data_IF_465537632024
#
_entry.id   IF_465537632024
#
_cell.length_a   1.000
_cell.length_b   1.000
_cell.length_c   1.000
_cell.angle_alpha   90.00
_cell.angle_beta   90.00
_cell.angle_gamma   90.00
#
_symmetry.space_group_name_H-M   'P 1'
#
loop_
_entity.id
_entity.type
_entity.pdbx_description
1 polymer ?
#
# COMPACT_ATOMS: atom_id res chain seq x y z
N UNK A 1 41.19 17.23 -3.58
CA UNK A 1 40.38 17.01 -2.63
C UNK A 1 40.76 15.29 -2.17
N UNK A 2 40.89 15.49 -1.20
CA UNK A 2 41.53 13.71 -0.52
C UNK A 2 40.00 13.09 0.62
N UNK A 3 39.67 12.19 0.55
CA UNK A 3 38.91 11.71 1.35
C UNK A 3 39.17 11.69 3.31
N UNK A 4 39.87 12.53 3.46
CA UNK A 4 40.62 12.32 4.57
C UNK A 4 40.34 14.07 5.41
N UNK A 5 39.70 15.16 4.62
CA UNK A 5 39.79 15.74 4.95
C UNK A 5 37.85 16.47 5.82
N UNK A 6 36.88 15.64 4.90
CA UNK A 6 35.92 15.51 5.36
C UNK A 6 35.11 14.95 6.88
N UNK A 7 35.87 14.46 7.52
CA UNK A 7 35.32 13.96 8.61
C UNK A 7 35.94 14.68 9.93
N UNK A 8 36.82 15.82 9.67
CA UNK A 8 36.87 16.86 10.50
C UNK A 8 36.07 17.97 10.51
N UNK A 9 35.02 18.19 9.74
CA UNK A 9 34.29 19.02 9.75
C UNK A 9 32.81 19.00 10.72
N UNK A 10 32.54 17.45 11.15
CA UNK A 10 31.19 17.14 11.48
C UNK A 10 31.00 17.61 13.17
N UNK A 11 32.02 17.74 13.54
CA UNK A 11 32.15 17.54 15.21
C UNK A 11 32.25 19.02 16.12
N UNK A 12 31.36 19.74 15.43
CA UNK A 12 31.10 21.23 16.47
C UNK A 12 29.43 22.09 16.23
N UNK A 13 28.19 21.45 16.66
CA UNK A 13 27.66 22.25 16.99
C UNK A 13 26.79 21.31 17.76
N UNK A 14 26.58 21.37 19.15
CA UNK A 14 25.58 20.71 20.36
C UNK A 14 25.44 21.55 21.46
N UNK A 15 24.93 22.88 21.02
CA UNK A 15 24.55 23.42 22.15
C UNK A 15 23.62 23.08 22.96
N UNK A 16 23.93 23.14 24.31
CA UNK A 16 22.86 22.65 25.56
C UNK A 16 21.52 23.45 25.58
N UNK A 17 20.41 23.27 25.44
CA UNK A 17 19.28 23.48 26.28
C UNK A 17 18.66 22.72 26.98
N UNK A 18 19.11 23.41 28.16
CA UNK A 18 18.24 22.65 29.49
C UNK A 18 16.59 22.87 29.67
N UNK A 19 15.92 22.23 29.81
CA UNK A 19 14.46 21.78 29.97
C UNK A 19 14.31 21.65 31.27
N UNK A 20 14.08 22.46 31.87
CA UNK A 20 13.48 22.23 33.41
C UNK A 20 12.28 21.86 33.47
N UNK A 21 11.66 21.33 34.45
CA UNK A 21 10.05 21.16 34.56
C UNK A 21 9.35 22.19 35.27
N UNK A 22 7.95 22.82 35.49
CA UNK A 22 7.35 23.52 36.19
C UNK A 22 6.10 22.34 36.67
N UNK A 23 6.21 21.91 38.06
CA UNK A 23 5.26 21.97 38.77
C UNK A 23 4.92 23.61 39.31
N UNK A 24 3.39 23.93 39.96
CA UNK A 24 2.46 23.18 40.39
C UNK A 24 1.07 24.66 40.58
N UNK A 25 0.00 24.09 41.08
CA UNK A 25 -1.13 23.53 40.94
C UNK A 25 -2.19 23.35 40.14
N UNK A 26 -3.83 23.49 40.89
CA UNK A 26 -3.95 22.73 42.01
C UNK A 26 -5.44 22.62 41.61
N UNK A 27 -6.18 21.41 42.89
CA UNK A 27 -7.38 20.84 43.03
C UNK A 27 -8.25 19.97 41.92
N UNK A 28 -9.05 18.93 41.93
CA UNK A 28 -9.57 18.62 43.55
C UNK A 28 -9.87 17.57 43.60
N UNK A 29 -9.87 16.96 44.65
CA UNK A 29 -9.95 15.97 45.35
C UNK A 29 -10.90 15.06 45.89
N UNK A 30 -11.39 13.54 45.23
CA UNK A 30 -12.73 13.04 45.91
C UNK A 30 -12.17 11.70 46.21
N UNK A 31 -12.64 11.37 47.41
CA UNK A 31 -12.10 10.06 48.25
C UNK A 31 -12.57 8.65 47.40
N UNK A 32 -11.64 7.62 47.85
CA UNK A 32 -11.85 6.40 47.91
C UNK A 32 -12.35 6.05 49.60
N UNK A 33 -13.25 5.18 49.41
CA UNK A 33 -13.92 4.54 50.38
C UNK A 33 -13.94 3.27 50.27
N UNK A 34 -12.81 2.14 51.15
CA UNK A 34 -12.87 0.50 51.27
C UNK A 34 -13.64 0.12 52.28
N UNK A 35 -14.79 -0.65 51.70
CA UNK A 35 -15.47 -1.84 53.13
C UNK A 35 -15.34 -2.71 53.30
N UNK A 36 -14.87 -3.63 54.29
CA UNK A 36 -14.54 -4.84 54.72
C UNK A 36 -16.05 -5.71 54.38
N UNK A 37 -15.87 -7.09 53.65
CA UNK A 37 -17.15 -7.85 53.79
C UNK A 37 -16.23 -8.91 54.29
N UNK A 38 -16.64 -9.60 55.45
CA UNK A 38 -16.03 -10.73 55.96
C UNK A 38 -16.63 -12.09 55.56
N UNK A 39 -15.89 -12.63 55.18
CA UNK A 39 -15.96 -13.77 54.47
C UNK A 39 -17.29 -15.11 55.15
N UNK A 40 -17.49 -16.07 54.54
CA UNK A 40 -17.99 -17.23 55.18
C UNK A 40 -17.21 -18.68 54.24
N UNK A 41 -17.19 -19.17 55.01
CA UNK A 41 -16.57 -20.90 54.31
C UNK A 41 -17.72 -21.78 53.15
N UNK A 42 -16.71 -22.06 52.40
CA UNK A 42 -17.98 -22.87 51.31
C UNK A 42 -16.97 -23.77 50.60
N UNK A 43 -16.87 -25.56 50.86
CA UNK A 43 -16.50 -26.40 50.21
C UNK A 43 -15.65 -26.50 48.62
N UNK A 44 -14.69 -27.43 48.76
CA UNK A 44 -13.76 -27.48 47.56
C UNK A 44 -14.14 -28.07 46.51
N UNK A 45 -14.02 -27.44 45.06
CA UNK A 45 -14.66 -27.83 44.02
C UNK A 45 -13.70 -28.02 43.02
N UNK A 46 -12.63 -28.83 42.69
CA UNK A 46 -11.38 -28.84 41.66
C UNK A 46 -11.82 -28.79 40.39
N UNK A 47 -11.88 -27.61 39.57
CA UNK A 47 -12.40 -27.64 38.51
C UNK A 47 -11.53 -27.45 37.45
N UNK A 48 -11.04 -28.49 36.49
CA UNK A 48 -9.90 -28.69 35.71
C UNK A 48 -9.98 -27.86 34.77
N UNK A 49 -9.52 -27.02 34.45
CA UNK A 49 -9.20 -25.86 33.46
C UNK A 49 -8.87 -26.84 32.19
N UNK A 50 -9.68 -26.99 30.91
CA UNK A 50 -9.74 -27.10 29.98
C UNK A 50 -8.49 -26.04 28.76
N UNK A 51 -7.62 -26.54 28.76
CA UNK A 51 -6.58 -25.82 27.64
C UNK A 51 -7.19 -25.89 26.68
N UNK A 52 -7.70 -24.51 26.00
CA UNK A 52 -7.95 -24.57 24.76
C UNK A 52 -7.18 -23.92 24.19
N UNK A 53 -6.27 -25.38 23.14
CA UNK A 53 -5.52 -25.20 22.33
C UNK A 53 -6.05 -24.88 20.99
N UNK A 54 -6.07 -23.42 20.65
CA UNK A 54 -6.64 -22.75 19.41
C UNK A 54 -5.64 -23.00 18.06
N UNK A 55 -6.35 -24.31 17.98
CA UNK A 55 -5.69 -24.84 16.46
C UNK A 55 -6.32 -23.85 15.70
N UNK A 56 -5.67 -22.94 15.21
CA UNK A 56 -5.65 -21.90 13.91
C UNK A 56 -6.33 -22.93 12.31
N UNK A 57 -7.46 -22.30 12.53
CA UNK A 57 -8.33 -22.97 10.98
C UNK A 57 -7.29 -22.29 10.21
N UNK A 58 -6.48 -22.93 9.27
CA UNK A 58 -5.89 -22.91 8.20
C UNK A 58 -6.56 -23.08 6.90
N UNK A 59 -7.76 -22.01 6.74
CA UNK A 59 -8.17 -21.67 5.62
C UNK A 59 -7.97 -21.59 4.48
N UNK A 60 -7.66 -22.66 3.67
CA UNK A 60 -6.91 -23.07 1.87
C UNK A 60 -7.18 -22.03 1.62
N UNK A 61 -6.31 -20.82 1.21
CA UNK A 61 -6.19 -19.98 0.21
C UNK A 61 -6.08 -20.08 -0.65
N UNK A 62 -6.95 -19.80 -1.61
CA UNK A 62 -6.70 -20.04 -3.09
C UNK A 62 -6.40 -18.72 -4.08
N UNK A 63 -4.88 -18.10 -4.64
CA UNK A 63 -4.73 -17.38 -5.08
C UNK A 63 -5.06 -17.27 -6.38
N UNK A 64 -5.54 -16.57 -6.99
CA UNK A 64 -5.79 -16.09 -8.43
C UNK A 64 -4.80 -14.96 -9.09
N UNK A 65 -4.26 -16.14 -10.24
CA UNK A 65 -3.70 -14.88 -10.78
C UNK A 65 -4.33 -14.32 -12.34
N UNK A 66 -3.59 -13.27 -12.29
CA UNK A 66 -3.84 -12.09 -13.34
C UNK A 66 -2.27 -12.20 -13.90
N UNK A 67 -2.68 -11.40 -15.67
CA UNK A 67 -1.31 -10.69 -15.90
C UNK A 67 -1.99 -9.23 -16.55
N UNK A 68 -0.09 -8.60 -16.55
CA UNK A 68 -0.74 -6.86 -17.11
C UNK A 68 -0.63 -7.31 -18.59
N UNK A 69 -1.80 -6.56 -19.21
CA UNK A 69 -2.19 -6.32 -20.26
C UNK A 69 -0.56 -6.03 -21.18
N UNK A 70 -0.27 -4.86 -20.68
CA UNK A 70 0.88 -4.98 -21.64
C UNK A 70 2.30 -5.87 -21.18
N UNK A 71 2.37 -7.13 -21.08
CA UNK A 71 2.75 -7.88 -21.35
C UNK A 71 2.49 -8.98 -22.86
N UNK A 72 1.47 -8.38 -23.25
CA UNK A 72 0.64 -9.50 -24.37
C UNK A 72 1.42 -9.01 -25.84
N UNK A 73 2.50 -9.35 -26.39
CA UNK A 73 2.96 -8.46 -27.22
C UNK A 73 2.44 -9.60 -28.81
N UNK A 74 1.62 -10.16 -28.38
CA UNK A 74 0.88 -10.75 -29.62
C UNK A 74 0.21 -9.57 -30.22
N UNK A 75 0.24 -9.51 -31.53
CA UNK A 75 -0.80 -8.77 -32.50
C UNK A 75 -2.57 -9.43 -32.71
N UNK A 76 -3.02 -9.35 -31.56
CA UNK A 76 -4.63 -10.12 -31.49
C UNK A 76 -5.49 -9.06 -31.27
N UNK A 77 -6.44 -9.38 -31.52
CA UNK A 77 -7.82 -8.67 -31.03
C UNK A 77 -7.79 -8.63 -29.28
N UNK A 78 -8.59 -7.44 -28.93
CA UNK A 78 -8.41 -7.49 -27.15
C UNK A 78 -9.60 -9.08 -26.51
N UNK A 79 -10.65 -9.32 -27.76
CA UNK A 79 -11.27 -10.73 -26.87
C UNK A 79 -10.15 -11.94 -27.47
N UNK A 80 -9.09 -11.79 -28.24
CA UNK A 80 -8.53 -13.13 -28.28
C UNK A 80 -7.03 -13.06 -27.54
N UNK A 81 -7.15 -12.01 -27.63
CA UNK A 81 -6.07 -11.38 -26.00
C UNK A 81 -6.24 -11.93 -24.97
N UNK A 82 -7.06 -11.98 -24.42
CA UNK A 82 -7.80 -12.46 -23.34
C UNK A 82 -8.38 -13.81 -23.65
N UNK A 83 -8.53 -14.56 -24.44
CA UNK A 83 -8.65 -16.11 -24.57
C UNK A 83 -7.25 -16.33 -24.50
N UNK A 84 -6.09 -16.28 -24.78
CA UNK A 84 -5.03 -16.48 -25.10
C UNK A 84 -4.60 -16.42 -23.69
N UNK A 85 -4.88 -15.60 -23.16
CA UNK A 85 -4.26 -15.23 -21.18
C UNK A 85 -4.98 -16.58 -20.64
N UNK A 86 -6.80 -16.55 -20.75
CA UNK A 86 -7.44 -17.86 -19.97
C UNK A 86 -7.08 -19.00 -20.73
N UNK A 87 -6.32 -19.66 -21.83
CA UNK A 87 -6.11 -20.80 -22.15
C UNK A 87 -4.59 -21.25 -21.54
N UNK A 88 -3.57 -19.73 -21.43
CA UNK A 88 -2.56 -20.13 -20.58
C UNK A 88 -2.52 -20.42 -19.20
N UNK A 89 -4.02 -20.46 -18.72
CA UNK A 89 -4.31 -20.79 -17.11
C UNK A 89 -4.08 -19.37 -16.31
N UNK A 90 -4.15 -18.42 -16.43
CA UNK A 90 -4.60 -17.31 -15.67
C UNK A 90 -6.22 -16.97 -15.58
N UNK A 91 -6.47 -16.22 -14.71
CA UNK A 91 -7.64 -16.33 -14.18
C UNK A 91 -8.19 -14.65 -14.71
N UNK A 92 -7.18 -13.89 -14.60
CA UNK A 92 -7.84 -12.57 -14.82
C UNK A 92 -6.54 -11.82 -16.14
N UNK A 93 -7.23 -10.78 -16.33
CA UNK A 93 -6.10 -9.52 -17.08
C UNK A 93 -6.07 -8.39 -16.21
N UNK A 94 -4.78 -7.61 -15.77
CA UNK A 94 -4.98 -6.26 -15.31
C UNK A 94 -5.01 -4.89 -16.49
N UNK A 95 -5.59 -4.06 -16.59
CA UNK A 95 -5.64 -3.09 -17.52
C UNK A 95 -4.85 -1.60 -16.91
N UNK A 96 -4.32 -1.03 -17.62
CA UNK A 96 -4.11 0.37 -17.39
C UNK A 96 -5.13 1.05 -17.89
N UNK A 97 -5.70 1.68 -16.47
CA UNK A 97 -6.70 3.09 -16.61
C UNK A 97 -5.95 4.27 -16.10
N UNK A 98 -7.07 5.61 -16.97
CA UNK A 98 -7.85 5.73 -17.65
C UNK A 98 -7.62 4.88 -19.14
N UNK A 99 -9.11 3.64 -19.49
CA UNK A 99 -8.77 2.78 -20.06
C UNK A 99 -8.62 3.34 -22.02
N UNK A 100 -7.98 3.19 -22.62
CA UNK A 100 -7.24 3.34 -23.98
C UNK A 100 -8.36 2.91 -24.96
N UNK A 101 -9.34 1.65 -24.52
CA UNK A 101 -10.43 0.66 -25.33
C UNK A 101 -11.52 1.27 -24.62
N UNK A 102 -12.84 1.16 -25.40
CA UNK A 102 -13.80 1.69 -24.36
C UNK A 102 -14.19 0.53 -23.62
N UNK A 103 -15.05 0.81 -22.58
CA UNK A 103 -15.53 0.03 -21.52
C UNK A 103 -16.34 -1.26 -22.37
N UNK A 104 -17.49 -0.73 -23.06
CA UNK A 104 -18.41 -1.69 -23.91
C UNK A 104 -17.50 -3.14 -24.81
N UNK A 105 -16.49 -2.39 -25.25
CA UNK A 105 -15.91 -3.50 -26.04
C UNK A 105 -14.71 -4.44 -25.18
N UNK A 106 -14.44 -3.79 -24.00
CA UNK A 106 -13.49 -4.72 -22.71
C UNK A 106 -14.52 -5.80 -22.33
N UNK A 107 -16.12 -5.15 -21.97
CA UNK A 107 -16.65 -6.03 -21.58
C UNK A 107 -17.64 -7.32 -22.65
N UNK A 108 -17.23 -6.89 -23.77
CA UNK A 108 -17.90 -7.71 -24.45
C UNK A 108 -16.43 -8.91 -24.70
N UNK A 109 -15.25 -8.44 -24.79
CA UNK A 109 -13.95 -9.55 -25.04
C UNK A 109 -13.93 -10.05 -23.22
N UNK A 110 -14.32 -9.31 -22.13
CA UNK A 110 -14.26 -9.57 -20.52
C UNK A 110 -15.83 -11.59 -20.78
N UNK A 111 -16.64 -10.93 -21.87
CA UNK A 111 -17.58 -12.22 -21.44
C UNK A 111 -17.38 -13.60 -22.39
N UNK A 112 -16.94 -12.96 -23.72
CA UNK A 112 -16.69 -13.85 -24.27
C UNK A 112 -15.23 -14.70 -24.36
N UNK A 113 -14.05 -14.42 -23.41
CA UNK A 113 -13.02 -15.14 -22.60
C UNK A 113 -13.09 -15.34 -21.40
N UNK A 114 -14.68 -15.22 -20.61
CA UNK A 114 -14.95 -15.69 -18.98
C UNK A 114 -13.43 -15.59 -18.22
N UNK A 115 -12.89 -14.14 -18.19
CA UNK A 115 -11.80 -13.51 -18.15
C UNK A 115 -11.91 -12.79 -16.88
N UNK A 116 -11.54 -12.60 -16.12
CA UNK A 116 -11.88 -11.36 -14.95
C UNK A 116 -10.86 -10.32 -14.61
N UNK A 117 -11.34 -8.99 -14.39
CA UNK A 117 -10.47 -7.90 -14.56
C UNK A 117 -10.65 -7.23 -13.19
N UNK A 118 -9.50 -7.91 -12.11
CA UNK A 118 -9.83 -7.57 -10.51
C UNK A 118 -9.50 -6.43 -10.18
N UNK A 119 -8.44 -5.76 -11.08
CA UNK A 119 -7.68 -4.47 -10.63
C UNK A 119 -7.14 -3.77 -12.40
N UNK A 120 -7.12 -2.34 -11.78
CA UNK A 120 -6.41 -1.31 -12.85
C UNK A 120 -5.05 -0.51 -12.41
N UNK A 121 -4.23 -0.77 -13.28
CA UNK A 121 -3.37 0.87 -13.02
C UNK A 121 -3.89 1.92 -13.17
N UNK A 122 -3.72 3.15 -12.29
CA UNK A 122 -3.44 4.26 -13.42
C UNK A 122 -2.47 4.47 -14.05
N UNK A 123 -2.78 5.02 -14.72
CA UNK A 123 -1.51 5.22 -16.20
C UNK A 123 -0.60 6.59 -15.75
N UNK A 124 -1.67 7.64 -15.26
CA UNK A 124 -1.23 9.17 -15.36
C UNK A 124 -0.55 9.49 -14.24
N UNK A 125 -0.33 8.44 -12.85
CA UNK A 125 0.29 8.34 -11.42
C UNK A 125 1.93 9.01 -11.78
N UNK A 126 2.34 8.94 -12.83
CA UNK A 126 3.38 8.85 -12.98
C UNK A 126 3.95 10.70 -13.57
N UNK A 127 3.82 10.76 -14.64
CA UNK A 127 3.30 12.32 -15.38
C UNK A 127 2.76 13.54 -14.65
N UNK A 128 2.24 13.15 -13.64
CA UNK A 128 1.23 13.91 -12.58
C UNK A 128 0.83 13.31 -11.47
N UNK A 129 2.32 13.04 -10.40
CA UNK A 129 2.46 12.45 -9.24
C UNK A 129 1.76 13.01 -8.13
N UNK A 130 0.89 12.15 -7.13
CA UNK A 130 0.43 12.46 -6.17
C UNK A 130 1.19 13.96 -4.82
N UNK A 131 2.45 13.47 -5.06
CA UNK A 131 3.43 14.04 -4.41
C UNK A 131 3.63 15.64 -4.92
N UNK A 132 3.50 16.04 -6.21
CA UNK A 132 4.14 16.98 -7.11
C UNK A 132 3.39 18.39 -6.19
N UNK A 133 4.54 19.59 -5.74
CA UNK A 133 4.18 20.87 -5.17
C UNK A 133 2.88 21.81 -5.87
N UNK A 134 2.66 21.22 -6.72
CA UNK A 134 1.77 22.09 -7.64
C UNK A 134 0.53 21.55 -7.55
N UNK A 135 -0.52 21.96 -6.42
CA UNK A 135 -2.15 21.54 -6.45
C UNK A 135 -2.76 21.52 -8.07
N UNK A 136 -2.19 21.90 -8.80
CA UNK A 136 -3.00 21.75 -10.46
C UNK A 136 -2.58 20.15 -10.87
N UNK A 137 -1.06 20.13 -10.51
CA UNK A 137 -0.55 18.61 -11.11
C UNK A 137 -1.33 17.76 -10.24
N UNK A 138 -1.65 17.62 -9.10
CA UNK A 138 -1.87 16.71 -8.24
C UNK A 138 -3.78 16.40 -8.67
N UNK A 139 -4.30 17.93 -8.61
CA UNK A 139 -5.50 17.48 -9.11
C UNK A 139 -5.91 17.12 -10.10
N UNK A 140 -5.25 16.84 -10.85
CA UNK A 140 -4.89 15.84 -12.06
C UNK A 140 -5.10 14.72 -12.13
N UNK A 141 -4.11 14.48 -11.24
CA UNK A 141 -3.78 12.91 -10.64
C UNK A 141 -5.21 12.25 -10.12
N UNK A 142 -5.59 13.27 -9.04
CA UNK A 142 -6.75 13.01 -8.60
C UNK A 142 -8.01 12.32 -9.52
N UNK A 143 -8.10 13.92 -10.46
CA UNK A 143 -9.23 13.18 -11.72
C UNK A 143 -8.97 12.07 -12.21
N UNK A 144 -8.09 11.49 -12.21
CA UNK A 144 -7.52 10.47 -13.43
C UNK A 144 -7.68 9.32 -12.36
N UNK A 145 -7.34 9.01 -11.25
CA UNK A 145 -7.59 8.06 -10.13
C UNK A 145 -9.17 8.09 -9.91
N UNK A 146 -9.37 9.16 -10.03
CA UNK A 146 -11.38 9.12 -9.63
C UNK A 146 -12.43 8.00 -11.22
N UNK A 147 -11.31 8.50 -12.21
CA UNK A 147 -11.65 7.88 -13.21
C UNK A 147 -11.56 6.61 -13.41
N UNK A 148 -10.19 5.94 -12.63
CA UNK A 148 -10.13 4.83 -12.34
C UNK A 148 -10.74 3.82 -11.70
N UNK A 149 -11.58 4.66 -10.45
CA UNK A 149 -12.11 3.84 -9.76
C UNK A 149 -13.81 3.76 -10.63
N UNK A 150 -14.07 4.28 -11.41
CA UNK A 150 -14.97 4.63 -11.74
C UNK A 150 -15.17 2.97 -12.75
N UNK A 151 -14.09 2.88 -13.65
CA UNK A 151 -13.56 1.89 -14.70
C UNK A 151 -13.59 0.94 -13.93
N UNK A 152 -12.73 0.63 -12.95
CA UNK A 152 -12.27 -0.24 -12.72
C UNK A 152 -13.92 -1.17 -12.19
N UNK A 153 -14.72 -0.45 -11.16
CA UNK A 153 -16.06 -0.97 -11.13
C UNK A 153 -17.07 -1.56 -12.17
N UNK A 154 -17.04 -0.62 -13.51
CA UNK A 154 -17.77 -0.91 -14.32
C UNK A 154 -17.53 -1.98 -15.26
N UNK A 155 -16.02 -2.33 -14.86
CA UNK A 155 -15.19 -3.70 -15.52
C UNK A 155 -15.45 -4.98 -14.75
N UNK A 156 -16.03 -4.92 -12.79
CA UNK A 156 -16.24 -5.69 -12.50
C UNK A 156 -15.55 -5.83 -11.69
N UNK A 157 -14.07 -5.08 -11.66
CA UNK A 157 -13.07 -5.41 -10.19
C UNK A 157 -13.59 -4.60 -9.09
N UNK A 158 -11.76 -4.77 -8.42
CA UNK A 158 -12.13 -4.17 -6.93
C UNK A 158 -11.36 -3.30 -6.40
N UNK A 159 -9.98 -3.32 -7.47
CA UNK A 159 -8.93 -2.17 -6.89
C UNK A 159 -8.51 -1.41 -7.88
N UNK A 160 -7.41 -0.34 -7.57
CA UNK A 160 -6.81 0.76 -8.24
C UNK A 160 -5.60 0.78 -7.75
N UNK A 161 -4.45 -0.14 -8.34
CA UNK A 161 -2.94 0.69 -8.53
C UNK A 161 -3.06 2.11 -8.76
N UNK A 162 -2.21 2.28 -7.37
CA UNK A 162 -1.91 3.98 -7.65
C UNK A 162 -0.31 4.32 -6.91
N UNK A 163 0.55 4.49 -7.15
CA UNK A 163 2.00 5.28 -6.90
C UNK A 163 1.93 6.08 -5.99
N UNK A 164 2.21 6.09 -4.51
CA UNK A 164 1.47 6.93 -3.65
C UNK A 164 2.11 8.18 -3.74
N UNK A 165 3.53 8.29 -4.44
CA UNK A 165 4.49 9.77 -4.91
C UNK A 165 5.71 9.52 -5.36
N UNK A 166 6.53 10.71 -5.57
CA UNK A 166 7.65 10.33 -5.90
C UNK A 166 8.80 11.68 -5.64
N UNK A 167 9.26 11.27 -5.29
CA UNK A 167 10.76 11.95 -4.37
C UNK A 167 11.90 12.10 -5.92
N UNK A 168 12.60 13.68 -5.61
CA UNK A 168 13.37 13.81 -6.58
C UNK A 168 14.02 15.12 -6.54
N UNK A 169 14.85 15.73 -7.27
CA UNK A 169 15.98 17.10 -6.51
C UNK A 169 14.97 18.39 -6.51
N UNK A 170 13.50 18.11 -6.86
CA UNK A 170 12.24 19.25 -6.45
C UNK A 170 11.52 18.93 -5.25
N UNK A 171 11.35 17.45 -5.02
CA UNK A 171 10.29 17.18 -3.91
C UNK A 171 11.08 16.03 -3.01
N UNK A 172 11.28 17.27 -2.12
CA UNK A 172 12.19 16.40 -1.08
C UNK A 172 10.68 14.91 0.06
N UNK A 173 11.73 14.51 0.24
CA UNK A 173 11.20 13.28 1.09
C UNK A 173 9.81 13.71 1.71
N UNK A 174 10.13 14.17 2.87
CA UNK A 174 8.90 14.90 4.04
C UNK A 174 7.99 15.68 3.14
N UNK A 175 8.00 16.33 2.17
CA UNK A 175 7.24 17.32 1.20
C UNK A 175 6.36 16.13 0.66
N UNK A 176 6.83 14.82 -0.26
CA UNK A 176 6.17 13.77 -0.66
C UNK A 176 5.21 12.84 0.54
N UNK A 177 6.19 12.69 1.87
CA UNK A 177 5.49 12.22 2.74
C UNK A 177 4.15 12.79 3.19
N UNK A 178 4.02 14.41 3.09
CA UNK A 178 2.82 15.00 4.11
C UNK A 178 1.87 15.06 2.67
N UNK A 179 2.18 15.30 1.32
CA UNK A 179 1.35 15.99 0.38
C UNK A 179 0.66 14.43 -0.64
N UNK A 180 1.68 13.82 -0.55
CA UNK A 180 1.36 12.60 -1.29
C UNK A 180 -0.18 11.67 0.26
N UNK A 181 0.40 12.06 1.47
CA UNK A 181 -0.75 11.60 2.42
C UNK A 181 -2.45 12.26 2.48
N UNK A 182 -2.16 14.02 1.89
CA UNK A 182 -2.99 14.94 1.62
C UNK A 182 -4.08 14.63 0.78
N UNK A 183 -3.34 14.21 -0.42
CA UNK A 183 -4.00 14.13 -1.68
C UNK A 183 -4.64 12.61 -1.93
N UNK A 184 -4.19 11.57 -1.08
CA UNK A 184 -4.88 10.18 -1.46
C UNK A 184 -5.92 10.09 0.01
N UNK A 185 -6.07 11.61 0.71
CA UNK A 185 -6.83 11.61 1.96
C UNK A 185 -8.49 12.09 0.62
N UNK A 186 -7.81 13.09 0.17
CA UNK A 186 -9.20 13.99 -0.92
C UNK A 186 -9.48 12.48 -1.75
N UNK A 187 -9.17 11.26 -1.98
CA UNK A 187 -9.10 10.46 -2.56
C UNK A 187 -10.66 9.51 -2.27
N UNK A 188 -10.54 9.73 -0.68
CA UNK A 188 -11.48 8.73 -0.01
C UNK A 188 -12.52 9.01 -0.27
N UNK A 189 -13.52 9.97 -0.19
CA UNK A 189 -15.15 9.88 -0.64
C UNK A 189 -15.60 9.39 -2.15
N UNK A 190 -14.53 9.69 -3.23
CA UNK A 190 -14.52 9.10 -4.17
C UNK A 190 -14.30 7.38 -4.17
N UNK A 191 -13.64 6.74 -3.64
CA UNK A 191 -12.99 5.28 -3.15
C UNK A 191 -14.77 4.75 -2.45
N UNK A 192 -14.88 5.62 -1.46
CA UNK A 192 -16.32 4.86 -1.11
C UNK A 192 -17.92 5.45 -2.10
N UNK A 193 -18.05 6.08 -3.14
CA UNK A 193 -18.65 6.37 -3.52
C UNK A 193 -18.92 5.32 -4.76
N UNK A 194 -17.43 5.13 -5.07
CA UNK A 194 -17.44 3.59 -5.80
C UNK A 194 -17.61 2.40 -5.08
N UNK A 195 -16.84 2.65 -3.99
CA UNK A 195 -17.27 1.19 -3.46
C UNK A 195 -15.72 0.12 -3.64
N UNK A 196 -14.66 0.95 -4.15
CA UNK A 196 -13.72 0.10 -4.50
C UNK A 196 -12.42 1.13 -3.72
N UNK A 197 -11.10 0.12 -3.88
CA UNK A 197 -10.21 -0.06 -3.15
C UNK A 197 -9.29 0.98 -3.62
N UNK A 198 -8.38 1.92 -3.59
CA UNK A 198 -6.75 1.98 -3.48
C UNK A 198 -5.80 1.36 -2.79
N UNK A 199 -5.10 1.02 -3.70
CA UNK A 199 -3.86 -0.03 -3.38
C UNK A 199 -2.77 1.02 -3.65
N UNK A 200 -1.61 0.83 -2.76
CA UNK A 200 -0.62 2.01 -2.98
C UNK A 200 0.69 0.68 -3.22
N UNK A 201 1.31 1.09 -4.19
CA UNK A 201 2.48 0.19 -4.81
C UNK A 201 4.41 0.81 -4.78
N UNK A 202 4.78 -0.12 -4.07
CA UNK A 202 6.11 0.19 -3.61
C UNK A 202 7.08 -0.37 -4.57
N UNK A 203 7.74 1.48 -5.53
CA UNK A 203 8.34 1.08 -7.01
C UNK A 203 9.25 1.74 -6.43
N UNK A 204 9.87 2.08 -7.42
CA UNK A 204 11.47 2.87 -7.63
C UNK A 204 11.33 4.31 -7.41
N UNK A 205 10.48 5.16 -6.74
CA UNK A 205 9.89 6.28 -7.06
C UNK A 205 10.98 7.22 -5.86
N UNK A 206 11.56 6.43 -5.28
CA UNK A 206 12.80 6.81 -3.66
C UNK A 206 11.83 7.01 -2.72
N UNK A 207 10.51 6.64 -2.07
CA UNK A 207 9.76 7.16 -2.05
C UNK A 207 9.43 5.93 -1.10
N UNK A 208 8.75 5.67 0.42
CA UNK A 208 8.48 4.42 1.38
C UNK A 208 9.34 3.55 0.97
N UNK A 209 10.30 3.63 1.79
CA UNK A 209 11.61 2.66 1.22
C UNK A 209 11.71 1.51 2.07
N UNK A 210 11.10 1.49 3.42
CA UNK A 210 10.84 0.75 4.33
C UNK A 210 10.01 0.04 4.43
N UNK A 211 9.63 -0.99 4.96
CA UNK A 211 8.37 -1.83 5.50
C UNK A 211 7.82 -1.23 6.64
N UNK A 212 8.07 -0.29 7.48
CA UNK A 212 8.01 0.40 9.00
C UNK A 212 7.03 1.48 8.39
N UNK A 213 8.09 2.18 7.39
CA UNK A 213 7.45 3.19 6.95
C UNK A 213 6.03 3.37 5.96
N UNK A 214 5.78 2.40 5.06
CA UNK A 214 4.88 1.73 4.42
C UNK A 214 3.78 1.58 5.40
N UNK A 215 4.22 0.75 6.03
CA UNK A 215 2.97 0.26 7.06
C UNK A 215 2.98 1.93 8.09
N UNK A 216 3.28 2.59 8.62
CA UNK A 216 2.98 3.83 9.27
C UNK A 216 2.04 4.69 8.44
N UNK A 217 2.64 5.03 6.74
CA UNK A 217 1.72 6.08 5.88
C UNK A 217 0.28 5.34 5.66
N UNK A 218 -0.08 4.05 5.64
CA UNK A 218 -1.28 3.49 5.33
C UNK A 218 -1.78 4.14 6.84
N UNK A 219 -1.39 3.59 8.09
CA UNK A 219 -1.90 3.58 9.37
C UNK A 219 -2.61 5.13 10.03
N UNK A 220 -1.34 5.84 9.19
CA UNK A 220 -1.97 7.10 9.55
C UNK A 220 -2.94 7.62 8.66
N UNK A 221 -2.74 7.29 7.35
CA UNK A 221 -4.54 7.13 6.28
C UNK A 221 -5.90 6.78 7.14
N UNK A 222 -5.34 5.59 7.64
CA UNK A 222 -6.29 4.87 8.36
C UNK A 222 -7.81 4.59 8.22
N UNK A 223 -8.23 3.98 6.24
CA UNK A 223 -9.22 4.26 5.67
C UNK A 223 -9.11 2.76 5.52
N UNK A 224 -10.31 2.04 5.35
CA UNK A 224 -10.68 0.49 5.07
C UNK A 224 -10.38 0.28 3.16
N UNK A 225 -10.75 1.24 3.00
CA UNK A 225 -10.44 1.56 1.20
C UNK A 225 -9.41 1.43 0.92
N UNK A 226 -8.17 2.07 1.45
CA UNK A 226 -6.85 2.43 1.42
C UNK A 226 -5.76 1.54 2.15
N UNK A 227 -4.85 0.90 1.07
CA UNK A 227 -4.09 -0.10 1.35
C UNK A 227 -3.06 -0.22 0.56
N UNK A 228 -2.17 -1.57 0.90
CA UNK A 228 -1.18 -2.03 -0.40
C UNK A 228 -1.15 -2.62 -1.15
N UNK A 229 -0.88 -2.52 -2.49
CA UNK A 229 -0.17 -3.40 -4.00
C UNK A 229 1.22 -3.53 -3.76
N UNK A 230 1.23 -4.73 -3.01
CA UNK A 230 2.70 -5.07 -2.52
C UNK A 230 3.57 -6.13 -3.86
N UNK A 231 4.65 -5.13 -4.27
CA UNK A 231 5.47 -5.78 -5.18
C UNK A 231 6.84 -6.29 -4.70
N UNK A 232 6.79 -7.66 -4.84
CA UNK A 232 7.79 -8.49 -4.25
C UNK A 232 9.04 -8.58 -4.93
N UNK A 233 9.21 -7.79 -6.26
CA UNK A 233 10.71 -7.71 -7.27
C UNK A 233 10.70 -6.17 -7.04
N UNK A 234 10.07 -5.61 -7.32
CA UNK A 234 10.44 -3.85 -6.92
C UNK A 234 11.64 -3.68 -5.53
N UNK A 235 10.91 -4.41 -4.49
CA UNK A 235 11.87 -4.05 -3.06
C UNK A 235 12.81 -5.17 -2.88
N UNK A 236 13.19 -5.86 -4.18
CA UNK A 236 14.45 -6.58 -3.69
C UNK A 236 16.08 -5.74 -4.22
N UNK A 237 15.72 -4.24 -4.37
CA UNK A 237 16.26 -2.85 -4.65
C UNK A 237 16.83 -2.47 -2.92
N UNK A 238 16.47 -2.67 -2.03
CA UNK A 238 16.16 -1.54 -0.76
C UNK A 238 15.92 -3.14 0.02
N UNK A 239 16.18 -4.21 0.32
CA UNK A 239 15.38 -5.06 1.01
C UNK A 239 14.75 -6.66 1.00
N UNK A 240 14.37 -6.82 2.07
CA UNK A 240 13.80 -8.60 1.70
C UNK A 240 12.30 -8.29 1.87
N UNK A 241 11.55 -8.92 0.91
CA UNK A 241 10.25 -9.04 0.46
C UNK A 241 9.30 -9.75 1.99
N UNK A 242 10.15 -11.09 2.89
CA UNK A 242 9.62 -11.25 3.70
C UNK A 242 9.23 -10.67 4.95
N UNK A 243 10.01 -9.33 5.29
CA UNK A 243 10.29 -8.73 5.87
C UNK A 243 8.60 -7.81 5.79
N UNK A 244 8.99 -7.25 4.51
CA UNK A 244 7.44 -6.24 4.17
C UNK A 244 6.20 -7.34 4.40
N UNK A 245 6.25 -8.19 3.76
CA UNK A 245 4.64 -9.63 4.39
C UNK A 245 4.43 -9.32 5.47
N UNK A 246 5.39 -9.65 6.62
CA UNK A 246 4.84 -9.59 7.20
C UNK A 246 4.73 -8.13 8.70
N UNK A 247 4.92 -6.97 8.08
CA UNK A 247 5.09 -5.70 8.70
C UNK A 247 3.78 -5.47 8.35
N UNK A 248 3.33 -5.27 6.89
CA UNK A 248 1.92 -5.08 6.00
C UNK A 248 1.41 -5.48 6.47
N UNK A 249 1.04 -6.92 6.52
CA UNK A 249 0.20 -8.32 6.95
C UNK A 249 -0.97 -7.58 6.23
N UNK A 250 -2.12 -7.64 6.95
CA UNK A 250 -3.79 -7.70 6.43
C UNK A 250 -3.80 -6.06 6.02
N UNK A 251 -2.71 -5.27 5.49
CA UNK A 251 -2.59 -4.05 4.58
C UNK A 251 -2.47 -4.28 3.04
N UNK A 252 -1.66 -5.61 2.87
CA UNK A 252 -1.58 -6.41 1.34
C UNK A 252 -3.42 -6.30 0.91
N UNK A 253 -3.19 -6.00 -0.28
CA UNK A 253 -4.68 -5.57 -1.17
C UNK A 253 -4.30 -7.15 -2.05
N UNK A 254 -3.47 -6.48 -2.84
CA UNK A 254 -3.09 -7.11 -3.68
C UNK A 254 -1.91 -7.66 -4.25
N UNK A 255 -0.73 -8.58 -5.01
CA UNK A 255 0.53 -8.75 -4.92
C UNK A 255 0.97 -8.28 -6.32
N UNK A 256 2.13 -8.14 -6.49
CA UNK A 256 2.70 -8.22 -7.97
C UNK A 256 3.93 -9.06 -7.72
N UNK A 257 4.20 -9.96 -9.11
CA UNK A 257 5.19 -10.95 -8.63
C UNK A 257 6.09 -10.36 -10.33
N UNK A 258 7.43 -9.63 -9.90
CA UNK A 258 8.15 -9.87 -11.44
C UNK A 258 9.24 -9.95 -10.60
N UNK A 259 10.23 -10.54 -11.88
CA UNK A 259 11.59 -10.93 -11.34
C UNK A 259 12.35 -9.86 -11.29
N UNK A 260 13.61 -9.90 -10.83
CA UNK A 260 14.95 -9.19 -10.11
C UNK A 260 15.98 -9.50 -9.51
N UNK A 261 17.27 -9.12 -10.49
CA UNK A 261 18.48 -10.00 -10.12
C UNK A 261 19.19 -8.81 -9.21
N UNK A 262 19.42 -9.30 -7.80
CA UNK A 262 20.39 -8.49 -7.27
C UNK A 262 21.72 -8.37 -7.57
N UNK A 263 22.24 -9.71 -8.51
CA UNK A 263 23.37 -9.55 -8.69
C UNK A 263 23.51 -8.82 -10.23
N UNK A 264 22.67 -8.51 -11.49
CA UNK A 264 22.54 -7.64 -12.31
C UNK A 264 22.48 -6.17 -11.39
N UNK A 265 22.22 -6.17 -10.66
CA UNK A 265 22.59 -4.44 -9.62
C UNK A 265 23.63 -4.40 -9.65
N UNK A 266 24.39 -5.52 -8.80
CA UNK A 266 25.64 -5.17 -7.77
C UNK A 266 26.27 -5.27 -9.14
N UNK A 267 25.94 -6.03 -10.79
CA UNK A 267 27.57 -5.92 -11.32
C UNK A 267 27.58 -4.78 -12.59
N UNK A 268 26.21 -4.13 -12.73
CA UNK A 268 26.06 -3.20 -14.04
C UNK A 268 25.55 -1.91 -13.42
N UNK A 269 25.13 -1.65 -11.95
CA UNK A 269 24.19 -0.67 -11.20
C UNK A 269 22.87 -1.01 -11.76
N UNK A 270 21.87 0.05 -11.33
CA UNK A 270 20.54 0.40 -11.55
C UNK A 270 20.16 0.37 -13.07
N UNK A 271 19.26 -0.18 -13.33
CA UNK A 271 18.61 -0.40 -15.00
C UNK A 271 17.50 -0.16 -14.73
#
# INVERSE_FOLDING_TARGET
MNKREFIKSAAMVAGAAAVTPFASAAGIQEKSEVTEIKGTSGASGAASNPTASGAGIHTKVTLKKSLGFGMIKEELSLTDKFKLIKDLGFDGVELNSPTEFAISDILKAKAASKIELPSVVNKDHWSVPLSDPDPTVRKKCIESIVKSLQEVKELGGDTVLVVPGVVNDKVSYEQAYITSQQSIRELIPYAEKAGMQIALENVWNNFLLSPLEAKQFVDEINHPLVGWYFDIGNILRYGWPEHWIRTLNHRIMKMHIKEFSREKMNSKGLW
#
